data_IF_437054509595
#
_entry.id   IF_437054509595
#
_cell.length_a   1.000
_cell.length_b   1.000
_cell.length_c   1.000
_cell.angle_alpha   90.00
_cell.angle_beta   90.00
_cell.angle_gamma   90.00
#
_symmetry.space_group_name_H-M   'P 1'
#
loop_
_entity.id
_entity.type
_entity.pdbx_description
1 polymer ?
#
# COMPACT_ATOMS: atom_id res chain seq x y z
N UNK A 1 -32.25 -15.42 -1.73
CA UNK A 1 -31.27 -15.33 -1.85
C UNK A 1 -30.21 -14.65 -3.25
N UNK A 2 -29.90 -13.61 -3.03
CA UNK A 2 -29.15 -13.04 -3.92
C UNK A 2 -28.21 -13.80 -4.41
N UNK A 3 -27.49 -14.08 -5.25
CA UNK A 3 -26.74 -14.54 -5.99
C UNK A 3 -25.08 -13.30 -5.68
N UNK A 4 -23.95 -13.62 -4.96
CA UNK A 4 -22.55 -12.59 -4.61
C UNK A 4 -22.57 -12.21 -6.44
N UNK A 5 -22.81 -10.99 -6.63
CA UNK A 5 -21.72 -10.33 -7.61
C UNK A 5 -20.95 -10.41 -8.21
N UNK A 6 -20.47 -11.58 -9.22
CA UNK A 6 -18.79 -11.54 -9.47
C UNK A 6 -18.21 -10.38 -9.14
N UNK A 7 -16.92 -10.46 -8.89
CA UNK A 7 -15.54 -9.57 -8.63
C UNK A 7 -15.76 -8.63 -9.93
N UNK A 8 -16.02 -7.42 -10.46
CA UNK A 8 -16.27 -6.53 -11.50
C UNK A 8 -14.86 -7.15 -11.81
N UNK A 9 -14.48 -8.07 -12.89
CA UNK A 9 -13.13 -8.02 -13.52
C UNK A 9 -12.76 -6.68 -14.02
N UNK A 10 -11.61 -6.13 -13.55
CA UNK A 10 -11.44 -4.79 -14.49
C UNK A 10 -10.10 -5.63 -15.64
N UNK A 11 -10.45 -5.19 -17.13
CA UNK A 11 -9.88 -5.49 -18.10
C UNK A 11 -8.64 -4.40 -17.99
N UNK A 12 -7.11 -4.86 -18.72
CA UNK A 12 -6.06 -3.36 -18.48
C UNK A 12 -5.86 -3.87 -19.82
N UNK A 13 -6.81 -3.20 -21.25
CA UNK A 13 -5.67 -3.03 -22.96
C UNK A 13 -4.10 -2.67 -22.83
N UNK A 14 -2.86 -3.81 -22.89
CA UNK A 14 -1.95 -3.06 -23.50
C UNK A 14 -1.53 -3.36 -24.50
N UNK A 15 -1.38 -1.46 -24.88
CA UNK A 15 -0.54 -1.44 -26.13
C UNK A 15 0.42 -1.26 -26.73
N UNK A 16 1.66 -2.07 -27.54
CA UNK A 16 2.94 -1.90 -27.89
C UNK A 16 3.13 -1.85 -29.30
N UNK A 17 3.55 -1.18 -29.92
CA UNK A 17 4.39 -1.72 -31.25
C UNK A 17 3.25 -2.43 -32.24
N UNK A 18 1.92 -1.48 -31.81
CA UNK A 18 0.89 -2.10 -32.51
C UNK A 18 0.26 -3.49 -32.57
N UNK A 19 0.79 -4.09 -30.86
CA UNK A 19 0.27 -5.22 -30.61
C UNK A 19 -0.49 -4.69 -29.41
N UNK A 20 -1.98 -5.69 -29.46
CA UNK A 20 -3.01 -5.40 -28.06
C UNK A 20 -2.66 -6.86 -27.50
N UNK A 21 -2.90 -6.40 -26.34
CA UNK A 21 -2.93 -7.56 -25.18
C UNK A 21 -4.24 -7.45 -24.55
N UNK A 22 -4.84 -7.91 -24.18
CA UNK A 22 -6.30 -7.82 -22.74
C UNK A 22 -5.37 -8.60 -21.76
N UNK A 23 -4.99 -8.08 -20.52
CA UNK A 23 -5.13 -9.02 -19.12
C UNK A 23 -6.11 -8.31 -17.91
N UNK A 24 -6.73 -9.49 -17.37
CA UNK A 24 -7.65 -9.34 -16.64
C UNK A 24 -6.63 -9.15 -15.02
N UNK A 25 -6.89 -7.82 -14.17
CA UNK A 25 -6.41 -7.62 -13.48
C UNK A 25 -6.15 -8.27 -12.79
N UNK A 26 -7.15 -9.29 -12.17
CA UNK A 26 -7.29 -10.40 -10.84
C UNK A 26 -6.79 -12.05 -11.27
N UNK A 27 -5.77 -11.71 -12.81
CA UNK A 27 -5.27 -12.74 -13.28
C UNK A 27 -3.67 -12.57 -12.82
N UNK A 28 -3.36 -11.10 -12.11
CA UNK A 28 -1.89 -10.68 -12.34
C UNK A 28 -1.92 -10.55 -10.56
N UNK A 29 -0.41 -11.03 -10.37
CA UNK A 29 -0.18 -11.11 -8.99
C UNK A 29 -0.16 -9.88 -8.29
N UNK A 30 -0.50 -9.72 -6.72
CA UNK A 30 -0.62 -8.23 -6.01
C UNK A 30 0.93 -7.34 -6.11
N UNK A 31 1.35 -7.65 -6.09
CA UNK A 31 2.69 -6.72 -6.23
C UNK A 31 2.94 -6.38 -7.78
N UNK A 32 2.82 -6.80 -9.09
CA UNK A 32 2.47 -6.39 -10.53
C UNK A 32 1.32 -5.81 -10.32
N UNK A 33 0.04 -5.73 -10.00
CA UNK A 33 -1.24 -5.00 -9.95
C UNK A 33 -0.40 -3.84 -9.21
N UNK A 34 -0.02 -3.15 -8.16
CA UNK A 34 0.92 -2.64 -7.44
C UNK A 34 1.40 -1.19 -8.06
N UNK A 35 2.24 -1.95 -8.86
CA UNK A 35 3.54 -1.67 -9.70
C UNK A 35 2.96 -1.01 -11.11
N UNK A 36 1.55 -1.61 -11.58
CA UNK A 36 0.91 -0.98 -12.96
C UNK A 36 0.05 0.23 -12.31
N UNK A 37 -0.35 -0.03 -10.93
CA UNK A 37 -1.39 0.95 -10.30
C UNK A 37 -0.13 2.43 -9.63
N UNK A 38 1.08 2.51 -9.67
CA UNK A 38 1.93 3.09 -8.99
C UNK A 38 2.23 4.07 -10.20
N UNK A 39 2.76 3.44 -11.28
CA UNK A 39 2.92 4.11 -12.70
C UNK A 39 1.81 4.58 -13.09
N UNK A 40 0.54 4.05 -13.04
CA UNK A 40 -0.99 4.75 -13.38
C UNK A 40 -1.23 5.70 -12.63
N UNK A 41 -1.00 6.14 -11.65
CA UNK A 41 -0.96 6.89 -10.32
C UNK A 41 -0.36 8.51 -10.79
N UNK A 42 0.93 8.07 -11.48
CA UNK A 42 1.68 9.22 -11.64
C UNK A 42 1.21 9.77 -13.20
N UNK A 43 0.85 8.98 -13.96
CA UNK A 43 -0.28 9.23 -15.26
C UNK A 43 -1.34 10.13 -15.19
N UNK A 44 -2.14 9.70 -13.91
CA UNK A 44 -3.67 10.50 -13.97
C UNK A 44 -3.78 11.51 -12.92
N UNK A 45 -3.17 12.11 -12.34
CA UNK A 45 -3.00 12.76 -11.40
C UNK A 45 -3.86 12.95 -9.97
N UNK A 46 -4.71 11.62 -10.23
CA UNK A 46 -5.83 11.38 -9.89
C UNK A 46 -5.80 11.24 -8.17
N UNK A 47 -4.92 11.65 -7.30
CA UNK A 47 -4.53 11.24 -5.94
C UNK A 47 -5.63 10.37 -4.91
N UNK A 48 -6.50 11.08 -4.93
CA UNK A 48 -8.00 10.44 -3.59
C UNK A 48 -8.09 8.99 -4.17
N UNK A 49 -8.53 8.04 -5.60
CA UNK A 49 -8.82 6.69 -5.50
C UNK A 49 -7.23 6.22 -5.02
N UNK A 50 -5.80 6.95 -4.97
CA UNK A 50 -4.50 6.25 -4.62
C UNK A 50 -4.35 6.56 -3.57
N UNK A 51 -4.63 7.42 -2.61
CA UNK A 51 -5.04 7.19 -1.17
C UNK A 51 -5.85 5.87 -0.35
N UNK A 52 -6.46 6.09 -1.17
CA UNK A 52 -7.94 5.08 -0.23
C UNK A 52 -6.90 3.48 -0.79
N UNK A 53 -6.50 3.22 -1.58
CA UNK A 53 -5.58 1.64 -2.15
C UNK A 53 -4.15 1.45 -1.27
N UNK A 54 -3.72 2.38 -1.57
CA UNK A 54 -2.64 2.55 -0.46
C UNK A 54 -2.50 2.54 1.21
N UNK A 55 -3.58 2.92 1.78
CA UNK A 55 -3.84 2.56 2.72
C UNK A 55 -3.86 1.42 3.17
N UNK A 56 -5.20 0.61 2.36
CA UNK A 56 -5.08 -0.97 2.00
C UNK A 56 -4.02 -1.72 1.57
N UNK A 57 -3.05 -1.52 1.63
CA UNK A 57 -1.69 -1.87 1.43
C UNK A 57 -1.43 -2.89 2.49
N UNK A 58 -1.32 -4.30 2.25
CA UNK A 58 -0.32 -4.61 3.70
C UNK A 58 0.99 -4.24 3.98
N UNK A 59 1.40 -4.49 5.05
CA UNK A 59 2.28 -3.99 5.44
C UNK A 59 3.64 -4.54 5.42
N UNK A 60 3.38 -5.55 5.14
CA UNK A 60 4.35 -6.96 4.34
C UNK A 60 5.28 -6.56 3.56
N UNK A 61 4.50 -5.55 2.46
CA UNK A 61 4.95 -4.61 1.34
C UNK A 61 5.86 -4.23 1.34
N UNK A 62 6.24 -3.21 2.93
CA UNK A 62 7.08 -2.26 2.96
C UNK A 62 8.18 -3.11 3.81
N UNK A 63 8.44 -4.24 3.92
CA UNK A 63 9.59 -4.98 4.69
C UNK A 63 10.85 -4.55 4.09
N UNK A 64 11.41 -4.45 2.85
CA UNK A 64 12.52 -3.91 2.17
C UNK A 64 12.85 -2.41 3.15
N UNK A 65 11.59 -1.39 3.88
CA UNK A 65 11.79 -0.53 4.35
C UNK A 65 12.22 -0.59 5.55
N UNK A 66 10.74 -1.46 6.21
CA UNK A 66 10.52 -1.28 7.61
C UNK A 66 11.64 -2.40 8.53
N UNK A 67 11.96 -3.34 7.44
CA UNK A 67 12.20 -4.62 7.88
C UNK A 67 11.64 -6.02 8.42
N UNK A 68 11.85 -7.16 8.19
CA UNK A 68 11.20 -8.37 8.08
C UNK A 68 10.79 -8.67 9.28
N UNK A 69 11.55 -8.14 10.39
CA UNK A 69 11.38 -8.89 11.94
C UNK A 69 10.26 -7.43 12.55
N UNK A 70 10.17 -6.05 11.58
CA UNK A 70 9.73 -5.23 12.32
C UNK A 70 8.07 -5.32 11.97
N UNK A 71 7.91 -5.56 10.93
CA UNK A 71 6.81 -6.29 9.86
C UNK A 71 6.35 -7.10 10.78
N UNK A 72 6.90 -8.59 11.32
CA UNK A 72 6.01 -9.61 11.79
C UNK A 72 5.20 -9.08 13.33
N UNK A 73 6.52 -8.13 13.70
CA UNK A 73 6.17 -7.48 15.00
C UNK A 73 4.82 -6.74 14.96
N UNK A 74 4.35 -6.00 14.15
CA UNK A 74 3.15 -5.23 13.81
C UNK A 74 2.12 -6.29 13.36
N UNK A 75 2.17 -6.99 12.39
CA UNK A 75 1.41 -8.14 12.03
C UNK A 75 0.68 -9.18 13.73
N UNK A 76 2.05 -9.02 14.30
CA UNK A 76 1.47 -10.10 15.76
C UNK A 76 0.37 -9.21 16.57
N UNK A 77 0.37 -7.89 16.41
CA UNK A 77 -0.21 -6.86 17.01
C UNK A 77 -1.52 -6.41 16.07
N UNK A 78 -1.84 -6.98 15.13
CA UNK A 78 -2.70 -6.64 13.82
C UNK A 78 -2.82 -5.95 13.12
N UNK A 79 -1.89 -4.85 13.07
CA UNK A 79 -1.62 -4.00 12.35
C UNK A 79 -0.70 -4.61 11.06
N UNK A 80 -1.66 -4.73 10.09
CA UNK A 80 -1.36 -5.55 8.86
C UNK A 80 -1.45 -4.84 7.43
N UNK A 81 -2.40 -3.16 7.78
CA UNK A 81 -2.24 -2.26 6.75
C UNK A 81 -1.44 -1.22 7.08
N UNK A 82 -1.49 0.01 6.08
CA UNK A 82 -0.97 1.26 6.27
C UNK A 82 -1.72 1.67 7.20
N UNK A 83 -3.24 1.56 7.00
CA UNK A 83 -4.27 2.52 7.69
C UNK A 83 -4.17 1.64 9.09
N UNK A 84 -4.17 0.49 9.44
CA UNK A 84 -4.02 0.07 10.67
C UNK A 84 -2.47 0.97 11.54
N UNK A 85 -1.68 1.28 10.86
CA UNK A 85 -0.76 1.76 10.77
C UNK A 85 -0.55 2.83 11.62
N UNK A 86 -1.27 3.79 10.98
CA UNK A 86 -1.75 5.03 10.93
C UNK A 86 -2.83 5.58 12.00
N UNK A 87 -3.52 4.63 12.33
CA UNK A 87 -4.73 4.68 13.91
C UNK A 87 -3.96 4.76 15.28
N UNK A 88 -2.39 3.99 14.87
CA UNK A 88 -1.67 4.36 16.13
C UNK A 88 -1.01 5.37 16.28
N UNK A 89 -1.08 6.28 17.44
CA UNK A 89 0.34 7.06 17.82
C UNK A 89 1.39 6.90 18.01
N UNK A 90 2.69 7.09 17.90
CA UNK A 90 4.03 6.45 18.70
C UNK A 90 3.82 6.09 19.85
N UNK A 91 3.13 7.16 20.37
CA UNK A 91 2.91 6.60 22.22
C UNK A 91 2.43 5.34 22.27
N UNK A 92 1.57 4.99 21.32
CA UNK A 92 0.50 3.71 21.73
C UNK A 92 1.41 2.59 20.98
N UNK A 93 2.74 3.02 20.03
CA UNK A 93 3.06 1.91 19.46
C UNK A 93 4.55 1.87 20.41
N UNK A 94 4.38 2.59 21.37
CA UNK A 94 5.69 1.90 22.40
C UNK A 94 5.05 0.75 23.35
N UNK A 95 3.88 1.23 23.44
CA UNK A 95 3.31 0.25 24.38
C UNK A 95 2.98 -1.12 24.11
N UNK A 96 3.21 -1.68 22.60
CA UNK A 96 2.80 -2.53 21.95
C UNK A 96 4.10 -3.63 22.41
N UNK A 97 4.23 -4.55 22.95
CA UNK A 97 5.32 -6.07 23.64
C UNK A 97 6.45 -6.00 21.75
N UNK A 98 7.26 -5.59 22.25
CA UNK A 98 8.59 -6.06 21.25
C UNK A 98 8.64 -4.98 20.38
N UNK A 99 7.70 -3.54 20.40
CA UNK A 99 8.25 -2.44 19.82
C UNK A 99 8.95 -1.98 20.57
N UNK A 100 10.33 -1.66 20.10
CA UNK A 100 10.98 -0.69 21.36
C UNK A 100 11.31 0.69 20.24
N UNK A 101 11.71 1.74 21.40
CA UNK A 101 11.66 3.21 21.07
C UNK A 101 12.29 3.25 19.44
N UNK A 102 13.61 2.72 18.72
CA UNK A 102 14.13 2.57 17.96
C UNK A 102 13.26 2.21 16.47
N UNK A 103 12.54 1.31 16.85
CA UNK A 103 11.26 0.83 15.74
C UNK A 103 10.69 1.43 15.96
N UNK A 104 9.81 2.44 16.72
CA UNK A 104 8.66 3.20 16.80
C UNK A 104 9.03 4.75 16.53
N UNK A 105 10.67 5.28 15.98
CA UNK A 105 11.32 5.98 15.48
C UNK A 105 11.37 5.85 14.34
N UNK A 106 12.29 4.39 13.44
CA UNK A 106 11.39 3.92 12.04
C UNK A 106 10.52 4.03 11.92
N UNK A 107 9.53 3.71 12.46
CA UNK A 107 8.25 3.67 12.03
C UNK A 107 7.60 5.58 11.55
N UNK A 108 7.77 6.18 12.45
CA UNK A 108 7.33 7.51 12.44
C UNK A 108 8.00 7.97 11.45
N UNK A 109 9.54 8.06 11.11
CA UNK A 109 9.97 8.62 9.99
C UNK A 109 9.70 7.28 8.62
N UNK A 110 9.45 6.64 8.57
CA UNK A 110 8.69 5.74 7.51
C UNK A 110 7.13 6.60 7.21
N UNK A 111 6.07 6.64 8.23
CA UNK A 111 4.82 7.54 7.74
C UNK A 111 5.27 8.79 7.27
N UNK A 112 6.48 9.70 8.15
CA UNK A 112 6.85 10.89 6.96
C UNK A 112 7.06 11.06 6.03
N UNK A 113 7.72 9.94 5.67
CA UNK A 113 8.59 9.54 4.39
C UNK A 113 7.29 9.74 3.56
N UNK A 114 6.14 8.40 3.80
CA UNK A 114 5.03 8.27 2.83
C UNK A 114 4.41 9.62 2.84
N UNK A 115 3.91 10.30 3.94
CA UNK A 115 3.06 11.43 4.04
C UNK A 115 3.19 12.36 2.90
N UNK A 116 5.38 12.94 3.08
CA UNK A 116 5.85 14.23 2.39
C UNK A 116 6.21 13.54 1.08
N UNK A 117 6.25 12.22 0.37
CA UNK A 117 6.35 11.65 -0.73
C UNK A 117 5.11 12.61 -1.42
N UNK A 118 3.87 12.19 -0.77
CA UNK A 118 2.10 11.95 -1.21
C UNK A 118 2.10 14.22 -1.11
N UNK A 119 2.67 14.46 -0.30
CA UNK A 119 2.50 16.30 -0.62
C UNK A 119 3.26 16.61 -1.64
N UNK A 120 5.36 15.90 -2.18
CA UNK A 120 5.19 16.87 -2.80
C UNK A 120 4.71 16.05 -4.88
N UNK A 121 4.41 15.26 -4.87
CA UNK A 121 3.21 14.66 -5.65
C UNK A 121 2.30 15.60 -6.09
N UNK A 122 1.75 16.28 -5.42
CA UNK A 122 0.26 17.09 -5.13
C UNK A 122 0.39 18.90 -5.68
N UNK A 123 1.67 19.10 -6.16
CA UNK A 123 2.45 20.17 -5.99
C UNK A 123 3.05 20.11 -7.59
N UNK A 124 3.57 19.19 -8.53
CA UNK A 124 4.02 19.40 -9.66
C UNK A 124 2.66 18.73 -10.75
#
# INVERSE_FOLDING_TARGET
MAKPKNPTSIKIDIIHKKIKKTVLLNTIDYHTQYKIFEYLSGVFHDIQLFKSAEMKTEIAYYANKLGPSLVKKLNWHGINTLEDLLFYSPHELRKLNKIGDVSVAKLNSFIQYIINENSIKSIQ
#
